data_IF_739859644831
#
_entry.id   IF_739859644831
#
_cell.length_a   1.000
_cell.length_b   1.000
_cell.length_c   1.000
_cell.angle_alpha   90.00
_cell.angle_beta   90.00
_cell.angle_gamma   90.00
#
_symmetry.space_group_name_H-M   'P 1'
#
loop_
_entity.id
_entity.type
_entity.pdbx_description
1 polymer ?
#
# COMPACT_ATOMS: atom_id res chain seq x y z
N UNK A 1 11.81 -6.79 -3.85
CA UNK A 1 12.68 -6.51 -2.54
C UNK A 1 10.91 -5.80 -1.96
N UNK A 2 11.03 -5.76 -0.54
CA UNK A 2 10.08 -4.71 0.19
C UNK A 2 9.80 -3.28 0.27
N UNK A 3 8.42 -3.17 -0.54
CA UNK A 3 8.52 -1.39 -0.28
C UNK A 3 8.08 -0.85 1.23
N UNK A 4 7.54 -1.67 2.30
CA UNK A 4 7.14 -1.53 3.40
C UNK A 4 8.29 -1.67 3.72
N UNK A 5 9.07 -0.33 4.61
CA UNK A 5 9.97 0.24 5.64
C UNK A 5 9.70 0.96 6.25
N UNK A 6 9.18 0.57 7.32
CA UNK A 6 9.22 -0.42 8.01
C UNK A 6 8.44 -0.78 7.84
N UNK A 7 8.08 -2.33 8.69
CA UNK A 7 7.02 -3.36 7.58
C UNK A 7 5.97 -3.09 8.08
N UNK A 8 4.81 -4.39 7.67
CA UNK A 8 3.88 -4.11 8.21
C UNK A 8 3.66 -4.45 9.93
N UNK A 9 2.90 -3.10 10.80
CA UNK A 9 2.62 -3.71 12.08
C UNK A 9 1.45 -3.99 12.72
N UNK A 10 0.69 -3.13 11.59
CA UNK A 10 -0.69 -2.69 11.75
C UNK A 10 -1.78 -4.17 11.36
N UNK A 11 -2.65 -4.63 11.82
CA UNK A 11 -3.79 -5.98 10.92
C UNK A 11 -4.93 -4.72 9.91
N UNK A 12 -5.09 -3.66 10.88
CA UNK A 12 -6.06 -2.57 10.45
C UNK A 12 -5.70 -2.45 8.28
N UNK A 13 -7.16 -2.41 8.22
CA UNK A 13 -6.75 -2.22 6.26
C UNK A 13 -6.84 -0.38 6.29
N UNK A 14 -7.97 0.16 7.14
CA UNK A 14 -7.62 1.61 6.68
C UNK A 14 -8.10 2.58 7.77
N UNK A 15 -7.26 3.82 8.19
CA UNK A 15 -7.97 5.16 8.93
C UNK A 15 -8.08 5.94 8.10
N UNK A 16 -9.22 6.85 8.98
CA UNK A 16 -9.83 7.41 8.14
C UNK A 16 -10.41 7.57 6.67
N UNK A 17 -10.53 5.84 6.24
CA UNK A 17 -11.11 5.91 5.17
C UNK A 17 -10.03 5.91 4.11
N UNK A 18 -8.70 6.13 4.44
CA UNK A 18 -7.39 5.72 3.26
C UNK A 18 -6.57 4.57 4.04
N UNK A 19 -6.01 3.77 2.76
CA UNK A 19 -5.16 2.80 3.47
C UNK A 19 -4.01 3.82 4.25
N UNK A 20 -4.30 2.80 5.50
CA UNK A 20 -2.82 2.82 6.57
C UNK A 20 -1.94 2.62 5.98
N UNK A 21 -0.71 3.47 6.45
CA UNK A 21 0.76 3.58 6.42
C UNK A 21 1.34 2.28 7.34
N UNK A 22 1.86 1.29 7.48
CA UNK A 22 2.19 0.41 7.82
C UNK A 22 1.10 -0.99 8.28
N UNK A 23 0.07 -0.52 7.50
CA UNK A 23 -1.90 -1.73 7.29
C UNK A 23 -0.93 -2.82 6.25
N UNK A 24 -2.16 -3.59 6.20
CA UNK A 24 -2.28 -4.48 5.10
C UNK A 24 -2.48 -4.04 3.69
N UNK A 25 -3.24 -2.99 3.26
CA UNK A 25 -3.45 -2.00 2.58
C UNK A 25 -2.59 -0.87 2.23
N UNK A 26 -1.48 -1.05 2.76
CA UNK A 26 -0.36 0.68 2.61
C UNK A 26 -0.28 0.45 1.01
N UNK A 27 -0.42 1.90 0.77
CA UNK A 27 -1.02 2.81 -0.22
C UNK A 27 0.34 2.57 -1.18
N UNK A 28 1.68 2.06 -0.41
CA UNK A 28 3.47 1.64 -1.52
C UNK A 28 2.83 0.77 -1.83
N UNK A 29 2.50 -0.06 -1.31
CA UNK A 29 1.97 -1.38 -1.95
C UNK A 29 1.60 -1.55 -3.70
N UNK A 30 0.51 -0.58 -3.35
CA UNK A 30 -0.82 -0.44 -4.85
C UNK A 30 -1.41 0.81 -4.59
N UNK A 31 -2.23 1.09 -5.56
CA UNK A 31 -3.45 1.91 -5.09
C UNK A 31 -4.52 1.52 -4.46
N UNK A 32 -5.41 1.70 -3.48
CA UNK A 32 -6.63 1.37 -2.66
C UNK A 32 -7.37 0.86 -3.49
N UNK A 33 -7.89 2.29 -4.63
CA UNK A 33 -9.10 1.94 -5.60
C UNK A 33 -8.66 2.53 -6.94
N UNK A 34 -9.76 2.55 -7.53
CA UNK A 34 -9.94 3.37 -9.03
C UNK A 34 -8.98 4.60 -9.27
N UNK A 35 -9.61 5.25 -7.97
CA UNK A 35 -9.26 7.03 -8.14
C UNK A 35 -7.69 7.03 -7.56
N UNK A 36 -7.30 6.18 -6.49
CA UNK A 36 -5.83 6.59 -6.24
C UNK A 36 -4.73 5.48 -6.55
N UNK A 37 -3.85 6.71 -6.36
CA UNK A 37 -2.40 6.05 -7.13
C UNK A 37 -1.46 5.52 -6.24
N UNK A 38 -0.46 4.52 -6.40
CA UNK A 38 0.37 3.97 -6.11
C UNK A 38 1.53 4.84 -5.53
N UNK A 39 1.81 5.18 -4.13
CA UNK A 39 2.72 5.60 -3.47
C UNK A 39 4.37 5.74 -3.83
N UNK A 40 4.75 4.38 -4.18
CA UNK A 40 6.22 3.73 -4.68
C UNK A 40 6.40 4.39 -5.94
N UNK A 41 4.95 3.87 -7.22
CA UNK A 41 5.27 4.03 -8.58
C UNK A 41 4.67 4.71 -9.23
N UNK A 42 3.30 5.72 -8.42
CA UNK A 42 2.69 6.90 -9.04
C UNK A 42 1.87 6.29 -10.03
N UNK A 43 1.67 4.75 -10.57
CA UNK A 43 0.86 4.01 -11.19
C UNK A 43 -0.66 3.97 -10.95
N UNK A 44 -1.28 4.22 -12.00
CA UNK A 44 -2.84 3.63 -11.57
C UNK A 44 -3.26 2.05 -11.42
N UNK A 45 -4.51 2.18 -10.59
CA UNK A 45 -4.88 0.78 -10.64
C UNK A 45 -4.42 -0.15 -11.79
N UNK A 46 -4.49 0.04 -13.16
CA UNK A 46 -4.00 -0.54 -13.94
C UNK A 46 -2.77 -0.49 -14.73
N UNK A 47 -1.90 0.32 -14.21
CA UNK A 47 -1.10 0.49 -14.52
C UNK A 47 0.30 -0.08 -13.23
N UNK A 48 0.01 -0.62 -12.31
CA UNK A 48 0.70 -0.78 -11.33
C UNK A 48 0.70 -2.05 -11.34
N UNK A 49 2.06 -2.68 -11.11
CA UNK A 49 2.12 -3.95 -11.17
C UNK A 49 2.20 -4.58 -9.53
N UNK A 50 1.46 -3.64 -8.38
CA UNK A 50 1.55 -4.15 -6.99
C UNK A 50 3.18 -4.22 -6.64
N UNK A 51 3.32 -4.09 -5.63
CA UNK A 51 4.48 -3.96 -4.65
C UNK A 51 4.51 -4.78 -3.72
N UNK A 52 5.43 -5.67 -3.28
CA UNK A 52 5.27 -7.05 -2.03
C UNK A 52 5.48 -6.26 -1.17
N UNK A 53 5.35 -6.54 0.00
CA UNK A 53 5.62 -5.92 1.30
C UNK A 53 6.04 -7.16 2.42
N UNK A 54 6.49 -7.32 3.51
CA UNK A 54 7.09 -7.54 4.50
C UNK A 54 6.10 -7.71 5.74
N UNK A 55 6.03 -8.97 6.66
CA UNK A 55 5.71 -8.36 8.26
C UNK A 55 7.02 -9.08 8.81
N UNK A 56 7.52 -8.82 9.93
CA UNK A 56 8.19 -9.51 11.03
C UNK A 56 7.22 -10.61 12.07
#
# INVERSE_FOLDING_TARGET
MSVTNPPIEYPDLCEEGKGKIQGLIDPRQGPSDQNSKCLTCAGSYIECPRHFGHIE
#
